data_IF_386657983963
#
_entry.id   IF_386657983963
#
_cell.length_a   1.000
_cell.length_b   1.000
_cell.length_c   1.000
_cell.angle_alpha   90.00
_cell.angle_beta   90.00
_cell.angle_gamma   90.00
#
_symmetry.space_group_name_H-M   'P 1'
#
loop_
_entity.id
_entity.type
_entity.pdbx_description
1 polymer ?
#
# COMPACT_ATOMS: atom_id res chain seq x y z
N UNK A 1 -5.82 -4.98 -25.16
CA UNK A 1 -5.42 -3.81 -24.41
C UNK A 1 -4.57 -3.39 -25.33
N UNK A 2 -4.82 -1.97 -25.39
CA UNK A 2 -3.89 -1.10 -26.32
C UNK A 2 -3.04 -0.27 -24.93
N UNK A 3 -2.06 0.12 -25.15
CA UNK A 3 -1.00 1.18 -24.34
C UNK A 3 -1.29 2.69 -25.24
N UNK A 4 -0.59 3.64 -24.91
CA UNK A 4 -1.19 3.97 -23.44
C UNK A 4 -2.70 3.92 -23.29
N UNK A 5 -3.18 3.27 -22.16
CA UNK A 5 -4.56 2.96 -21.14
C UNK A 5 -5.36 3.78 -21.03
N UNK A 6 -6.40 4.78 -21.01
CA UNK A 6 -7.10 6.07 -20.53
C UNK A 6 -7.12 5.67 -19.01
N UNK A 7 -7.00 6.16 -18.21
CA UNK A 7 -7.51 6.64 -16.84
C UNK A 7 -8.30 7.56 -16.44
N UNK A 8 -7.88 8.70 -16.96
CA UNK A 8 -8.97 9.28 -17.11
C UNK A 8 -8.94 10.58 -18.40
N UNK A 9 -9.99 10.81 -19.36
CA UNK A 9 -10.06 11.17 -20.45
C UNK A 9 -9.83 12.33 -20.98
N UNK A 10 -10.22 13.04 -19.63
CA UNK A 10 -9.97 14.67 -20.08
C UNK A 10 -9.57 14.99 -18.71
N UNK A 11 -8.57 15.96 -18.54
CA UNK A 11 -7.47 16.77 -17.68
C UNK A 11 -7.95 18.12 -17.71
N UNK A 12 -7.99 18.66 -16.61
CA UNK A 12 -8.39 19.92 -16.62
C UNK A 12 -6.67 20.63 -16.17
N UNK A 13 -6.61 21.91 -16.43
CA UNK A 13 -5.35 22.76 -15.98
C UNK A 13 -4.79 22.22 -14.69
N UNK A 14 -5.61 22.40 -14.02
CA UNK A 14 -4.99 21.85 -12.32
C UNK A 14 -5.06 20.97 -12.24
N UNK A 15 -5.36 19.78 -12.90
CA UNK A 15 -5.00 18.25 -12.70
C UNK A 15 -3.51 18.13 -13.55
N UNK A 16 -3.33 18.75 -14.53
CA UNK A 16 -2.03 18.68 -15.39
C UNK A 16 -1.29 19.95 -14.61
N UNK A 17 -1.62 20.62 -13.85
CA UNK A 17 -0.28 21.51 -13.03
C UNK A 17 0.07 20.70 -11.84
N UNK A 18 -0.99 19.55 -11.18
CA UNK A 18 -0.76 19.14 -10.05
C UNK A 18 -0.05 17.51 -10.42
N UNK A 19 -0.11 16.87 -11.82
CA UNK A 19 0.56 15.95 -11.90
C UNK A 19 2.41 16.66 -12.47
N UNK A 20 2.73 17.83 -13.08
CA UNK A 20 3.98 17.83 -13.24
C UNK A 20 4.63 18.26 -11.81
N UNK A 21 3.50 19.06 -10.89
CA UNK A 21 4.26 19.56 -9.59
C UNK A 21 4.78 18.07 -8.91
N UNK A 22 4.00 16.93 -8.83
CA UNK A 22 3.61 16.17 -7.79
C UNK A 22 3.97 14.51 -7.90
N UNK A 23 3.93 14.61 -9.13
CA UNK A 23 4.08 12.90 -9.92
C UNK A 23 5.00 12.69 -10.95
N UNK A 24 5.10 13.47 -11.78
CA UNK A 24 6.06 13.98 -12.85
C UNK A 24 7.48 13.85 -11.71
N UNK A 25 8.89 13.70 -12.45
CA UNK A 25 10.03 13.70 -12.66
C UNK A 25 10.24 12.58 -11.85
N UNK A 26 12.16 12.93 -11.75
CA UNK A 26 12.80 11.71 -11.37
C UNK A 26 13.41 12.27 -9.64
N UNK A 27 13.03 13.44 -9.54
CA UNK A 27 13.63 14.73 -8.58
C UNK A 27 13.21 13.53 -6.99
N UNK A 28 12.01 13.25 -7.13
CA UNK A 28 11.70 12.92 -5.81
C UNK A 28 11.87 11.30 -4.98
N UNK A 29 12.11 11.43 -3.66
CA UNK A 29 12.48 10.27 -3.28
C UNK A 29 12.03 8.83 -3.70
N UNK A 30 11.07 8.27 -4.70
CA UNK A 30 10.26 7.88 -5.21
C UNK A 30 10.10 7.66 -6.32
N UNK A 31 9.60 7.21 -7.26
CA UNK A 31 8.93 7.09 -8.66
C UNK A 31 7.24 7.57 -8.36
N UNK A 32 6.72 8.77 -8.23
CA UNK A 32 5.50 9.13 -7.82
C UNK A 32 4.01 8.53 -8.97
N UNK A 33 4.91 8.83 -10.35
CA UNK A 33 3.93 8.14 -11.51
C UNK A 33 3.88 6.22 -11.34
N UNK A 34 4.59 5.88 -10.30
CA UNK A 34 4.19 4.66 -10.28
C UNK A 34 3.85 4.25 -8.96
N UNK A 35 3.26 3.13 -9.46
CA UNK A 35 2.25 2.17 -8.74
C UNK A 35 2.83 1.03 -8.76
N UNK A 36 3.23 0.53 -7.40
CA UNK A 36 3.79 -0.99 -7.23
C UNK A 36 2.96 -1.46 -5.52
N UNK A 37 3.40 -2.82 -5.85
CA UNK A 37 2.88 -3.32 -4.98
C UNK A 37 2.95 -5.54 -4.89
N UNK A 38 3.21 -5.71 -3.93
CA UNK A 38 3.48 -7.21 -3.93
C UNK A 38 2.78 -7.90 -2.59
N UNK A 39 1.73 -9.15 -2.97
CA UNK A 39 1.38 -9.75 -2.02
C UNK A 39 1.93 -10.93 -2.27
N UNK A 40 2.09 -11.63 -0.91
CA UNK A 40 3.24 -12.83 -1.04
C UNK A 40 2.55 -13.79 0.36
N UNK A 41 2.35 -15.39 0.07
CA UNK A 41 1.94 -15.93 1.14
C UNK A 41 2.62 -17.20 1.13
N UNK A 42 2.94 -17.92 2.21
CA UNK A 42 3.22 -19.56 2.23
C UNK A 42 1.91 -20.16 3.46
N UNK A 43 2.02 -21.26 2.55
CA UNK A 43 1.06 -21.86 3.83
C UNK A 43 2.14 -22.60 4.91
N UNK A 44 1.84 -22.40 6.40
CA UNK A 44 2.63 -22.31 7.15
C UNK A 44 2.06 -23.01 8.28
N UNK A 45 2.46 -23.30 9.76
CA UNK A 45 2.07 -23.37 10.50
C UNK A 45 1.49 -22.02 11.44
N UNK A 46 2.52 -21.25 11.04
CA UNK A 46 2.20 -19.97 12.01
C UNK A 46 1.66 -18.94 11.43
N UNK A 47 0.98 -19.62 10.44
CA UNK A 47 -0.09 -18.88 9.79
C UNK A 47 -1.56 -19.60 9.41
N UNK A 48 -1.32 -20.38 10.09
CA UNK A 48 -2.63 -21.54 9.94
C UNK A 48 -3.79 -20.79 9.82
N UNK A 49 -3.88 -20.13 10.80
CA UNK A 49 -6.00 -19.26 11.08
C UNK A 49 -6.33 -18.80 9.29
N UNK A 50 -5.36 -18.32 8.94
CA UNK A 50 -5.27 -17.64 7.66
C UNK A 50 -4.85 -18.22 5.98
N UNK A 51 -3.87 -19.18 6.24
CA UNK A 51 -3.17 -19.84 5.09
C UNK A 51 -3.97 -21.58 5.05
N UNK A 52 -5.11 -21.44 6.10
CA UNK A 52 -5.83 -23.25 5.99
C UNK A 52 -4.32 -23.99 6.29
N UNK A 53 -4.10 -23.81 6.59
CA UNK A 53 -2.41 -24.90 7.33
C UNK A 53 -3.27 -26.04 7.97
N UNK A 54 -2.95 -27.24 7.48
CA UNK A 54 -2.99 -28.92 8.63
C UNK A 54 -2.07 -29.10 8.43
N UNK A 55 -1.88 -30.51 8.64
CA UNK A 55 -0.90 -31.51 8.52
C UNK A 55 -0.80 -32.10 7.77
N UNK A 56 -1.63 -32.34 6.47
CA UNK A 56 -1.65 -32.48 5.33
C UNK A 56 -0.75 -32.24 4.46
N UNK A 57 -1.66 -31.40 3.40
CA UNK A 57 -1.30 -30.76 2.47
C UNK A 57 -0.99 -28.89 2.19
N UNK A 58 0.33 -29.19 2.76
CA UNK A 58 1.01 -27.80 2.54
C UNK A 58 2.15 -27.21 2.01
N UNK A 59 2.58 -26.42 1.92
CA UNK A 59 4.07 -25.79 1.29
C UNK A 59 2.89 -25.03 0.10
N UNK A 60 1.39 -24.66 -0.18
CA UNK A 60 1.07 -23.84 -1.00
C UNK A 60 2.01 -22.05 -0.46
N UNK A 61 2.14 -21.76 -2.01
CA UNK A 61 3.05 -20.43 -2.32
C UNK A 61 1.45 -19.64 -2.84
N UNK A 62 1.65 -18.13 -2.77
CA UNK A 62 1.44 -17.45 -3.94
C UNK A 62 2.30 -16.18 -4.18
N UNK A 63 2.66 -15.74 -4.96
CA UNK A 63 2.90 -14.12 -5.29
C UNK A 63 2.06 -13.65 -6.37
N UNK A 64 1.98 -12.35 -5.79
CA UNK A 64 1.04 -11.22 -6.87
C UNK A 64 2.26 -10.11 -6.54
N UNK A 65 2.90 -9.44 -7.76
CA UNK A 65 4.02 -9.03 -7.59
C UNK A 65 3.01 -7.61 -9.01
N UNK A 66 3.05 -6.59 -8.85
CA UNK A 66 2.58 -5.74 -9.81
C UNK A 66 3.28 -4.06 -9.85
N UNK A 67 3.90 -3.51 -11.27
CA UNK A 67 4.17 -2.25 -11.22
C UNK A 67 3.40 -1.36 -12.16
N UNK A 68 2.76 -0.52 -12.24
CA UNK A 68 2.35 0.20 -13.17
C UNK A 68 2.69 1.74 -13.14
N UNK A 69 3.15 2.05 -14.58
CA UNK A 69 3.51 3.50 -15.19
C UNK A 69 2.42 4.43 -15.04
N UNK A 70 2.55 5.64 -15.21
CA UNK A 70 1.26 6.13 -15.61
C UNK A 70 2.36 7.35 -16.02
N UNK A 71 1.47 8.17 -17.11
CA UNK A 71 1.70 8.83 -18.27
C UNK A 71 0.50 10.34 -17.98
N UNK A 72 1.07 11.10 -18.71
CA UNK A 72 0.51 12.35 -19.27
C UNK A 72 0.30 12.08 -21.09
N UNK A 73 -0.91 11.55 -21.91
CA UNK A 73 -0.77 11.45 -22.87
C UNK A 73 -1.12 12.70 -23.60
N UNK A 74 -0.54 13.49 -24.53
CA UNK A 74 -0.66 14.17 -25.35
C UNK A 74 -1.29 14.67 -26.64
N UNK A 75 -1.73 13.46 -27.13
CA UNK A 75 -2.05 13.02 -28.26
C UNK A 75 -3.20 13.86 -28.71
N UNK A 76 -3.98 13.91 -28.04
CA UNK A 76 -5.28 14.96 -28.34
C UNK A 76 -5.48 16.21 -27.76
N UNK A 77 -6.15 17.29 -28.06
CA UNK A 77 -6.18 18.61 -27.54
C UNK A 77 -6.48 18.96 -26.47
N UNK A 78 -7.19 17.69 -25.49
CA UNK A 78 -7.21 17.56 -23.89
C UNK A 78 -6.37 16.44 -23.65
N UNK A 79 -5.12 16.74 -22.52
CA UNK A 79 -4.14 15.93 -22.49
C UNK A 79 -5.21 14.69 -21.44
N UNK A 80 -4.94 13.27 -21.06
CA UNK A 80 -5.36 12.49 -20.54
C UNK A 80 -4.42 11.90 -19.44
N UNK A 81 -4.90 11.62 -18.50
CA UNK A 81 -4.16 10.51 -17.71
C UNK A 81 -3.95 9.28 -18.01
N UNK A 82 -3.07 8.34 -18.47
CA UNK A 82 -3.24 7.22 -18.93
C UNK A 82 -1.62 5.85 -17.96
N UNK A 83 -2.49 5.01 -18.33
CA UNK A 83 -1.40 3.90 -18.03
C UNK A 83 -0.76 3.56 -19.17
N UNK A 84 0.47 3.91 -18.83
CA UNK A 84 1.45 4.13 -20.11
C UNK A 84 2.20 2.53 -20.11
N UNK A 85 2.85 1.29 -18.66
CA UNK A 85 3.49 0.51 -18.40
C UNK A 85 2.72 -0.41 -17.61
N UNK A 86 2.35 -1.45 -17.83
CA UNK A 86 1.71 -2.25 -16.72
C UNK A 86 2.78 -3.34 -16.70
N UNK A 87 3.04 -4.08 -15.33
CA UNK A 87 3.36 -5.17 -15.60
C UNK A 87 2.83 -6.13 -14.25
N UNK A 88 2.56 -7.23 -14.45
CA UNK A 88 1.95 -7.96 -13.26
C UNK A 88 2.75 -9.56 -13.29
N UNK A 89 3.49 -9.75 -12.47
CA UNK A 89 3.65 -11.12 -11.98
C UNK A 89 3.16 -12.06 -11.11
N UNK A 90 2.66 -13.38 -11.52
CA UNK A 90 1.80 -14.61 -10.83
C UNK A 90 2.61 -15.61 -10.52
N UNK A 91 2.93 -15.57 -9.50
CA UNK A 91 3.60 -16.87 -9.13
C UNK A 91 2.77 -17.90 -7.91
N UNK A 92 2.56 -19.40 -8.47
CA UNK A 92 2.27 -20.27 -7.77
C UNK A 92 2.57 -21.74 -7.88
N UNK A 93 2.64 -22.07 -6.45
CA UNK A 93 3.38 -23.45 -5.96
C UNK A 93 2.20 -24.36 -5.38
N UNK A 94 1.58 -25.51 -5.92
CA UNK A 94 0.78 -26.39 -5.03
C UNK A 94 0.98 -27.19 -5.70
N UNK A 95 0.23 -28.58 -5.20
CA UNK A 95 0.49 -29.81 -5.57
C UNK A 95 0.05 -30.15 -7.03
N UNK A 96 0.48 -31.35 -7.65
CA UNK A 96 1.02 -31.57 -9.14
C UNK A 96 -0.29 -31.13 -9.71
N UNK A 97 -1.21 -31.97 -9.39
CA UNK A 97 -2.59 -32.24 -10.26
C UNK A 97 -3.46 -30.38 -10.15
N UNK A 98 -3.46 -29.84 -9.05
CA UNK A 98 -3.96 -28.73 -8.71
C UNK A 98 -3.24 -27.50 -10.13
N UNK A 99 -1.98 -28.18 -10.32
CA UNK A 99 -1.22 -27.18 -10.69
C UNK A 99 -1.91 -27.93 -12.50
N UNK A 100 -1.53 -28.86 -13.18
CA UNK A 100 -2.06 -29.65 -14.44
C UNK A 100 -3.58 -29.03 -14.28
N UNK A 101 -4.58 -29.01 -13.35
CA UNK A 101 -5.76 -28.12 -13.97
C UNK A 101 -5.46 -26.86 -14.45
N UNK A 102 -4.85 -25.61 -13.07
CA UNK A 102 -4.78 -24.70 -13.40
C UNK A 102 -4.32 -24.10 -15.27
N UNK A 103 -2.97 -25.14 -15.66
CA UNK A 103 -2.31 -24.95 -16.70
C UNK A 103 -3.49 -24.80 -17.70
N UNK A 104 -4.44 -26.15 -17.65
CA UNK A 104 -5.46 -26.18 -18.43
C UNK A 104 -6.24 -25.44 -18.48
N UNK A 105 -6.73 -24.78 -17.66
CA UNK A 105 -7.43 -23.49 -17.68
C UNK A 105 -6.95 -22.18 -18.33
N UNK A 106 -5.42 -21.89 -17.87
CA UNK A 106 -4.52 -20.75 -18.62
C UNK A 106 -4.43 -21.03 -19.93
N UNK A 107 -4.40 -22.11 -20.27
CA UNK A 107 -4.19 -22.42 -22.02
C UNK A 107 -6.06 -21.91 -22.67
N UNK A 108 -7.22 -22.16 -21.90
CA UNK A 108 -8.81 -21.95 -22.45
C UNK A 108 -8.34 -20.28 -22.05
N UNK A 109 -8.09 -19.98 -21.19
CA UNK A 109 -8.70 -18.51 -21.30
C UNK A 109 -7.28 -17.51 -21.90
N UNK A 110 -6.01 -18.28 -22.58
CA UNK A 110 -5.70 -17.58 -23.19
C UNK A 110 -6.19 -17.62 -24.81
N UNK A 111 -6.94 -18.99 -25.04
CA UNK A 111 -8.32 -19.25 -26.07
C UNK A 111 -9.45 -18.18 -26.19
N UNK A 112 -9.88 -18.45 -25.04
CA UNK A 112 -11.11 -16.85 -24.84
C UNK A 112 -10.52 -15.81 -24.70
N UNK A 113 -9.22 -15.62 -24.66
CA UNK A 113 -9.09 -13.85 -24.26
C UNK A 113 -8.31 -13.43 -25.96
N UNK A 114 -8.14 -14.63 -26.84
CA UNK A 114 -7.65 -14.34 -28.39
C UNK A 114 -6.29 -14.13 -28.26
N UNK A 115 -5.48 -14.57 -27.45
CA UNK A 115 -4.32 -14.15 -27.29
C UNK A 115 -3.60 -15.43 -28.18
N UNK A 116 -2.35 -14.76 -28.76
CA UNK A 116 -1.60 -15.30 -29.93
C UNK A 116 -0.18 -15.91 -29.62
N UNK A 117 0.37 -17.14 -29.44
CA UNK A 117 1.12 -17.93 -29.31
C UNK A 117 2.19 -16.84 -30.45
N UNK A 118 3.61 -16.78 -29.64
CA UNK A 118 4.61 -16.14 -30.99
C UNK A 118 5.84 -17.16 -30.85
N UNK A 119 6.67 -16.86 -31.81
CA UNK A 119 7.93 -17.49 -31.26
C UNK A 119 8.64 -17.42 -30.61
N UNK A 120 8.66 -18.64 -29.56
CA UNK A 120 9.72 -18.56 -28.60
C UNK A 120 8.86 -18.55 -26.98
N UNK A 121 7.92 -19.16 -27.70
CA UNK A 121 7.02 -19.63 -26.67
C UNK A 121 6.04 -18.07 -25.36
N UNK A 122 6.05 -17.43 -26.16
CA UNK A 122 5.13 -16.11 -25.16
C UNK A 122 4.24 -15.75 -25.79
N UNK A 123 3.12 -15.53 -24.97
CA UNK A 123 1.46 -14.85 -26.13
C UNK A 123 1.48 -13.24 -26.44
N UNK A 124 1.17 -12.91 -27.48
CA UNK A 124 0.41 -11.63 -26.89
C UNK A 124 -0.89 -11.11 -27.19
N UNK A 125 -1.25 -10.01 -26.76
CA UNK A 125 -2.58 -9.80 -27.40
C UNK A 125 -2.66 -7.95 -27.20
N UNK A 126 -2.84 -7.36 -28.27
CA UNK A 126 -2.78 -6.05 -28.46
C UNK A 126 -1.04 -5.65 -28.25
N UNK A 127 -1.09 -4.77 -27.12
CA UNK A 127 0.33 -4.07 -26.44
C UNK A 127 1.13 -4.53 -25.50
N UNK A 128 0.18 -6.06 -25.37
CA UNK A 128 0.51 -6.82 -24.05
C UNK A 128 1.44 -8.19 -24.82
N UNK A 129 1.92 -8.62 -23.59
CA UNK A 129 3.11 -9.88 -23.66
C UNK A 129 2.33 -11.02 -22.24
N UNK A 130 1.64 -12.27 -22.53
CA UNK A 130 2.38 -13.30 -21.21
C UNK A 130 3.12 -14.06 -21.50
N UNK A 131 3.93 -14.73 -20.34
CA UNK A 131 4.85 -15.66 -20.15
C UNK A 131 4.77 -16.34 -19.31
N UNK A 132 5.06 -17.98 -19.74
CA UNK A 132 4.26 -18.63 -18.82
C UNK A 132 5.19 -19.97 -18.71
N UNK A 133 5.74 -20.18 -17.03
CA UNK A 133 7.06 -20.84 -17.24
C UNK A 133 6.40 -21.92 -16.13
N UNK A 134 6.42 -23.21 -15.97
CA UNK A 134 6.87 -24.37 -14.98
C UNK A 134 7.80 -24.60 -14.69
N UNK A 135 7.93 -24.90 -13.37
CA UNK A 135 8.66 -25.45 -12.52
C UNK A 135 8.93 -26.78 -11.72
N UNK A 136 9.17 -27.84 -11.79
CA UNK A 136 9.08 -28.86 -10.35
C UNK A 136 10.01 -28.46 -8.86
N UNK A 137 10.96 -27.76 -9.69
CA UNK A 137 11.88 -26.76 -8.75
C UNK A 137 12.27 -26.04 -8.92
N UNK A 138 11.51 -24.97 -8.18
CA UNK A 138 11.81 -23.01 -8.32
C UNK A 138 12.59 -22.76 -8.47
N UNK A 139 14.00 -21.75 -9.47
CA UNK A 139 15.49 -21.21 -9.00
C UNK A 139 14.87 -20.53 -8.09
N UNK A 140 14.19 -19.46 -7.73
CA UNK A 140 14.46 -18.47 -6.38
C UNK A 140 14.30 -19.10 -5.28
N UNK A 141 13.79 -20.63 -5.55
CA UNK A 141 13.04 -20.98 -3.68
C UNK A 141 14.79 -22.14 -3.70
N UNK A 142 15.03 -22.80 -4.63
CA UNK A 142 16.66 -22.88 -4.54
C UNK A 142 17.38 -22.63 -4.21
N UNK A 143 17.50 -21.09 -4.61
CA UNK A 143 18.56 -20.00 -4.21
C UNK A 143 18.21 -19.75 -2.51
N UNK A 144 17.40 -19.46 -2.78
CA UNK A 144 16.82 -19.05 -1.08
C UNK A 144 16.60 -20.35 0.03
N UNK A 145 17.19 -21.15 -0.22
CA UNK A 145 17.48 -22.84 0.78
C UNK A 145 15.64 -22.93 0.78
N UNK A 146 14.95 -22.86 0.07
CA UNK A 146 13.32 -23.10 0.42
C UNK A 146 12.69 -24.45 -0.16
N UNK A 147 12.33 -25.34 0.47
CA UNK A 147 12.09 -26.75 -0.34
C UNK A 147 10.93 -26.55 -1.25
N UNK A 148 10.82 -27.24 -2.20
CA UNK A 148 9.56 -27.32 -2.88
C UNK A 148 8.94 -28.84 -2.29
N UNK A 149 7.67 -28.90 -1.68
CA UNK A 149 7.42 -30.22 -1.04
C UNK A 149 7.15 -31.41 -1.93
N UNK A 150 7.27 -32.55 -1.94
CA UNK A 150 7.07 -33.47 -2.70
C UNK A 150 5.70 -33.58 -3.52
N UNK A 151 5.59 -33.74 -4.88
CA UNK A 151 4.44 -33.45 -5.39
C UNK A 151 3.79 -32.82 -5.61
N UNK A 152 4.56 -31.62 -5.39
CA UNK A 152 4.61 -30.21 -5.68
C UNK A 152 5.24 -29.32 -6.93
N UNK A 153 4.50 -28.53 -7.59
CA UNK A 153 5.28 -27.78 -8.61
C UNK A 153 4.90 -26.43 -8.56
N UNK A 154 5.62 -25.64 -9.31
CA UNK A 154 5.09 -24.21 -9.61
C UNK A 154 4.81 -23.78 -10.89
N UNK A 155 3.77 -22.39 -11.24
CA UNK A 155 3.81 -21.61 -12.70
C UNK A 155 3.97 -20.30 -12.28
N UNK A 156 4.69 -20.02 -13.03
CA UNK A 156 5.01 -18.58 -13.02
C UNK A 156 4.19 -17.90 -14.53
N UNK A 157 3.46 -16.90 -14.41
CA UNK A 157 2.71 -15.53 -15.34
C UNK A 157 3.58 -14.72 -15.20
N UNK A 158 3.90 -14.02 -16.43
CA UNK A 158 4.11 -12.70 -16.18
C UNK A 158 3.28 -12.09 -17.60
N UNK A 159 2.79 -11.04 -17.33
CA UNK A 159 1.66 -9.98 -18.22
C UNK A 159 2.28 -8.77 -18.22
N UNK A 160 3.05 -8.58 -19.21
CA UNK A 160 4.03 -7.09 -19.53
C UNK A 160 3.16 -6.25 -20.19
N UNK A 161 3.46 -5.14 -20.83
CA UNK A 161 3.60 -4.12 -22.07
C UNK A 161 5.01 -4.57 -22.63
N UNK A 162 4.56 -4.93 -24.18
CA UNK A 162 5.25 -5.14 -25.06
C UNK A 162 6.80 -4.51 -25.32
N UNK A 163 6.96 -3.37 -25.06
CA UNK A 163 8.00 -2.47 -24.92
C UNK A 163 8.62 -2.71 -23.19
N UNK A 164 8.13 -2.87 -22.21
CA UNK A 164 8.17 -3.06 -20.72
C UNK A 164 9.66 -3.92 -21.30
N UNK A 165 11.15 -4.23 -20.67
CA UNK A 165 11.59 -4.96 -20.35
C UNK A 165 11.52 -4.73 -18.35
N UNK A 166 11.82 -5.80 -18.09
CA UNK A 166 11.28 -5.94 -16.85
C UNK A 166 12.95 -5.89 -16.12
N UNK A 167 13.33 -4.75 -15.01
CA UNK A 167 14.64 -4.75 -14.85
C UNK A 167 15.21 -6.07 -13.72
N UNK A 168 16.23 -6.41 -13.49
CA UNK A 168 16.52 -7.21 -12.64
C UNK A 168 16.05 -7.30 -11.24
N UNK A 169 16.43 -5.45 -11.15
CA UNK A 169 15.68 -5.08 -9.36
C UNK A 169 13.93 -5.92 -9.14
N UNK A 170 13.33 -5.50 -10.19
CA UNK A 170 11.77 -5.20 -10.32
C UNK A 170 11.80 -7.03 -10.44
N UNK A 171 12.43 -8.01 -11.61
CA UNK A 171 12.01 -9.65 -11.18
C UNK A 171 12.26 -9.74 -9.58
N UNK A 172 13.62 -9.43 -9.32
CA UNK A 172 13.98 -10.08 -7.84
C UNK A 172 13.31 -9.45 -6.95
N UNK A 173 12.27 -8.30 -6.75
CA UNK A 173 11.63 -7.72 -5.77
C UNK A 173 10.96 -8.73 -4.32
N UNK A 174 10.35 -9.49 -5.58
CA UNK A 174 8.60 -10.03 -4.56
C UNK A 174 9.68 -11.50 -4.01
N UNK A 175 10.79 -11.99 -4.78
CA UNK A 175 11.26 -12.94 -4.04
C UNK A 175 12.38 -12.71 -2.45
N UNK A 176 13.02 -11.37 -2.97
CA UNK A 176 13.95 -10.86 -1.80
C UNK A 176 12.74 -10.49 -0.64
N UNK A 177 11.62 -9.88 -1.02
CA UNK A 177 10.20 -9.26 0.07
C UNK A 177 9.96 -10.44 0.88
N UNK A 178 9.41 -11.90 -0.20
CA UNK A 178 9.25 -13.32 0.53
C UNK A 178 10.42 -13.73 1.39
N UNK A 179 11.86 -13.69 1.02
CA UNK A 179 12.69 -13.90 2.27
C UNK A 179 12.82 -13.23 3.28
N UNK A 180 11.88 -12.32 3.39
CA UNK A 180 11.87 -11.52 4.72
C UNK A 180 10.71 -11.79 5.92
N UNK A 181 10.07 -12.83 5.30
CA UNK A 181 8.89 -13.77 5.90
C UNK A 181 7.81 -12.96 6.29
N UNK A 182 6.70 -13.96 7.15
CA UNK A 182 5.58 -13.24 7.87
C UNK A 182 6.01 -11.58 8.58
N UNK A 183 5.28 -11.09 8.56
CA UNK A 183 4.92 -9.60 9.56
C UNK A 183 4.53 -10.31 11.01
N UNK A 184 5.63 -9.97 11.90
CA UNK A 184 5.36 -10.48 13.67
C UNK A 184 4.35 -9.06 13.70
N UNK A 185 3.52 -9.53 14.13
CA UNK A 185 1.86 -8.42 14.81
C UNK A 185 3.16 -8.17 15.69
N UNK A 186 2.78 -6.88 15.99
CA UNK A 186 3.10 -6.14 17.53
C UNK A 186 2.28 -6.55 18.20
N UNK A 187 2.47 -7.06 19.65
CA UNK A 187 1.36 -7.06 21.06
C UNK A 187 1.42 -5.68 21.74
N UNK A 188 0.50 -5.14 21.94
CA UNK A 188 -0.33 -3.70 22.14
C UNK A 188 -0.06 -3.81 24.06
N UNK A 189 0.75 -2.54 24.36
CA UNK A 189 0.73 -2.33 26.17
C UNK A 189 -0.29 -1.72 26.40
N UNK A 190 -0.06 -1.17 27.40
CA UNK A 190 -1.05 -0.48 28.12
C UNK A 190 -0.74 1.15 27.83
N UNK A 191 -0.96 1.90 26.78
CA UNK A 191 -0.88 3.22 26.37
C UNK A 191 -2.25 4.09 27.50
N UNK A 192 -1.52 5.19 27.74
CA UNK A 192 -2.63 6.46 28.65
C UNK A 192 -3.64 6.91 27.63
N UNK A 193 -4.99 6.62 27.55
CA UNK A 193 -5.87 7.48 26.84
C UNK A 193 -6.57 8.17 27.16
N UNK A 194 -6.80 9.61 26.45
CA UNK A 194 -6.68 10.78 26.63
C UNK A 194 -7.68 10.90 25.40
N UNK A 195 -8.73 12.47 26.36
CA UNK A 195 -9.94 13.45 25.77
C UNK A 195 -9.38 14.00 24.40
N UNK A 196 -8.12 14.45 24.32
CA UNK A 196 -7.58 15.67 23.39
C UNK A 196 -6.56 15.38 23.58
N UNK A 197 -5.92 16.10 22.40
CA UNK A 197 -4.75 16.65 22.32
C UNK A 197 -3.18 17.96 23.21
N UNK A 198 -4.50 17.86 24.38
CA UNK A 198 -3.77 18.84 24.96
C UNK A 198 -2.42 18.65 26.07
N UNK A 199 -1.81 17.41 26.10
CA UNK A 199 -0.68 16.93 26.94
C UNK A 199 0.53 17.53 25.68
N UNK A 200 -0.18 17.21 24.21
CA UNK A 200 1.10 17.16 23.32
C UNK A 200 1.59 19.19 23.12
N UNK A 201 0.85 19.87 23.90
CA UNK A 201 1.61 21.40 23.65
C UNK A 201 3.04 20.98 24.83
N UNK A 202 2.84 20.41 25.89
CA UNK A 202 4.43 20.71 26.82
C UNK A 202 5.44 20.06 26.05
N UNK A 203 5.14 19.25 24.57
CA UNK A 203 6.30 18.33 23.81
C UNK A 203 6.82 19.07 22.61
N UNK A 204 5.83 20.83 22.84
CA UNK A 204 6.49 21.15 21.46
C UNK A 204 7.80 21.73 21.02
N UNK A 205 8.59 21.67 19.59
CA UNK A 205 7.67 21.34 18.27
C UNK A 205 8.09 19.71 18.79
N UNK A 206 6.77 19.19 17.69
CA UNK A 206 6.97 17.66 17.35
C UNK A 206 7.24 17.28 15.91
N UNK A 207 7.53 16.26 15.52
CA UNK A 207 6.90 15.60 14.23
C UNK A 207 5.84 14.54 13.95
N UNK A 208 5.24 14.07 12.56
CA UNK A 208 4.25 13.73 12.41
C UNK A 208 4.51 12.84 11.53
N UNK A 209 3.75 11.35 12.02
CA UNK A 209 3.80 9.97 11.21
C UNK A 209 2.19 9.66 10.44
N UNK A 210 2.09 9.74 9.39
CA UNK A 210 0.36 9.69 9.01
C UNK A 210 0.44 7.92 7.95
N UNK A 211 -0.45 7.61 8.54
CA UNK A 211 -1.36 6.57 7.42
C UNK A 211 -2.58 6.88 7.12
N UNK A 212 -3.05 6.12 6.64
CA UNK A 212 -4.35 6.20 5.62
C UNK A 212 -5.10 7.25 6.50
N UNK A 213 -5.45 6.88 7.12
CA UNK A 213 -6.77 7.73 8.31
C UNK A 213 -6.83 9.23 8.21
N UNK A 214 -5.88 9.59 7.62
CA UNK A 214 -5.45 11.54 7.01
C UNK A 214 -6.45 11.35 5.68
N UNK A 215 -6.72 10.68 5.05
CA UNK A 215 -7.13 10.24 3.26
C UNK A 215 -8.09 9.93 3.52
N UNK A 216 -8.90 9.26 4.20
CA UNK A 216 -10.29 8.34 4.20
C UNK A 216 -11.42 9.24 3.60
N UNK A 217 -11.33 10.40 3.87
CA UNK A 217 -12.40 11.61 3.72
C UNK A 217 -12.17 12.26 2.53
N UNK A 218 -10.88 12.12 1.88
CA UNK A 218 -10.43 12.38 0.82
C UNK A 218 -11.20 11.34 -0.66
N UNK A 219 -11.83 10.77 -0.35
CA UNK A 219 -12.15 9.61 -1.01
C UNK A 219 -11.07 8.61 -1.70
N UNK A 220 -10.29 8.03 -1.30
CA UNK A 220 -9.26 7.59 -1.37
C UNK A 220 -9.48 5.93 -0.50
N UNK A 221 -9.50 5.19 -1.82
CA UNK A 221 -10.25 3.75 -1.29
C UNK A 221 -9.22 3.35 0.42
N UNK A 222 -9.77 2.84 1.35
CA UNK A 222 -8.16 1.81 1.91
C UNK A 222 -7.34 0.78 1.36
N UNK A 223 -6.37 0.39 2.33
CA UNK A 223 -5.83 -0.70 1.58
C UNK A 223 -6.30 -2.08 1.17
N UNK A 224 -7.06 -2.51 2.15
CA UNK A 224 -8.21 -3.86 1.44
C UNK A 224 -9.19 -3.87 0.35
N UNK A 225 -9.33 -2.52 -0.21
CA UNK A 225 -9.65 -2.39 -1.65
C UNK A 225 -8.35 -3.23 -2.61
N UNK A 226 -7.66 -3.42 -2.27
CA UNK A 226 -6.45 -4.02 -3.23
C UNK A 226 -6.93 -5.29 -2.94
N UNK A 227 -6.62 -6.25 -1.73
CA UNK A 227 -7.17 -7.47 -2.09
C UNK A 227 -8.40 -7.86 -2.26
N UNK A 228 -9.45 -6.83 -3.10
CA UNK A 228 -10.40 -7.48 -3.88
C UNK A 228 -10.03 -7.15 -5.23
N UNK A 229 -9.29 -6.39 -5.49
CA UNK A 229 -8.48 -6.10 -6.75
C UNK A 229 -7.23 -7.09 -7.12
N UNK A 230 -6.77 -7.60 -6.16
CA UNK A 230 -5.35 -8.35 -6.71
C UNK A 230 -6.07 -10.09 -6.06
N UNK A 231 -7.23 -10.02 -5.59
CA UNK A 231 -7.99 -11.07 -5.36
C UNK A 231 -6.78 -11.90 -4.21
N UNK A 232 -6.24 -11.69 -3.00
CA UNK A 232 -5.79 -11.61 -2.29
C UNK A 232 -6.12 -12.55 -1.35
N UNK A 233 -7.26 -12.36 -0.53
CA UNK A 233 -7.96 -12.75 0.24
C UNK A 233 -9.47 -13.04 -0.58
N UNK A 234 -10.16 -13.99 0.09
CA UNK A 234 -11.60 -14.39 0.18
C UNK A 234 -12.98 -13.41 0.27
N UNK A 235 -12.37 -11.87 0.88
CA UNK A 235 -12.59 -10.52 1.01
C UNK A 235 -13.57 -10.09 -0.23
N UNK A 236 -15.04 -9.80 -0.17
CA UNK A 236 -16.03 -9.23 -0.14
C UNK A 236 -16.72 -8.38 0.35
N UNK A 237 -16.37 -7.84 1.09
CA UNK A 237 -16.77 -6.66 2.17
C UNK A 237 -15.68 -5.83 2.36
N UNK A 238 -16.10 -4.65 2.74
CA UNK A 238 -15.74 -3.38 3.25
C UNK A 238 -14.94 -3.18 4.72
N UNK A 239 -15.03 -4.47 5.67
CA UNK A 239 -15.23 -5.16 7.03
C UNK A 239 -13.77 -5.32 7.81
N UNK A 240 -12.80 -4.32 7.97
CA UNK A 240 -11.62 -4.58 8.35
C UNK A 240 -11.35 -5.38 9.61
N UNK A 241 -12.28 -5.53 10.47
CA UNK A 241 -12.22 -6.63 11.62
C UNK A 241 -12.44 -7.94 11.35
N UNK A 242 -13.02 -8.07 10.28
CA UNK A 242 -12.80 -9.92 9.86
C UNK A 242 -11.64 -10.31 9.27
N UNK A 243 -10.93 -11.43 9.70
CA UNK A 243 -10.25 -12.15 9.07
C UNK A 243 -10.77 -13.18 7.76
N UNK A 244 -10.19 -12.68 7.07
CA UNK A 244 -10.29 -13.21 5.66
C UNK A 244 -9.21 -14.27 5.36
N UNK A 245 -9.61 -15.72 4.84
CA UNK A 245 -8.44 -16.50 4.20
C UNK A 245 -8.12 -16.14 3.41
N UNK A 246 -6.63 -15.99 3.03
CA UNK A 246 -5.92 -16.03 1.81
C UNK A 246 -6.48 -16.90 0.43
N UNK A 247 -6.43 -16.21 -0.59
CA UNK A 247 -6.16 -17.05 -1.51
C UNK A 247 -5.05 -17.67 -2.13
N UNK A 248 -5.86 -19.34 -1.89
CA UNK A 248 -4.31 -20.26 -1.80
C UNK A 248 -3.96 -21.12 -3.28
N UNK A 249 -5.24 -21.55 -3.18
CA UNK A 249 -5.60 -22.82 -4.04
C UNK A 249 -5.51 -22.03 -5.67
N UNK A 250 -4.97 -22.72 -7.35
CA UNK A 250 -4.80 -21.92 -7.85
C UNK A 250 -6.68 -21.88 -8.48
N UNK A 251 -7.14 -22.75 -8.57
CA UNK A 251 -8.39 -22.73 -9.16
C UNK A 251 -9.35 -22.04 -8.20
N UNK A 252 -9.14 -21.18 -7.04
CA UNK A 252 -10.06 -19.91 -6.15
C UNK A 252 -9.64 -18.89 -6.81
N UNK A 253 -8.66 -18.66 -7.45
CA UNK A 253 -7.72 -17.26 -8.09
C UNK A 253 -8.07 -16.90 -9.27
N UNK A 254 -9.10 -15.90 -9.33
CA UNK A 254 -9.46 -14.97 -10.45
C UNK A 254 -8.26 -14.49 -11.42
N UNK A 255 -7.56 -14.26 -10.40
CA UNK A 255 -6.67 -13.07 -10.91
C UNK A 255 -6.71 -12.77 -12.48
N UNK A 256 -5.77 -14.14 -12.92
CA UNK A 256 -4.85 -14.60 -14.11
C UNK A 256 -5.89 -14.89 -14.99
N UNK A 257 -7.18 -15.01 -14.87
CA UNK A 257 -8.35 -15.24 -15.61
C UNK A 257 -8.72 -14.61 -16.52
N UNK A 258 -9.76 -13.32 -14.95
CA UNK A 258 -9.67 -11.84 -15.76
C UNK A 258 -8.63 -11.09 -16.32
N UNK A 259 -7.22 -11.09 -16.04
CA UNK A 259 -6.32 -10.41 -17.06
C UNK A 259 -6.23 -11.25 -18.81
N UNK A 260 -6.23 -12.72 -18.49
CA UNK A 260 -6.19 -13.03 -20.19
C UNK A 260 -7.34 -12.89 -20.66
N UNK A 261 -8.44 -12.93 -19.96
CA UNK A 261 -10.00 -12.98 -20.88
C UNK A 261 -10.36 -11.66 -20.94
N UNK A 262 -10.21 -10.73 -20.38
CA UNK A 262 -10.48 -9.31 -20.53
C UNK A 262 -9.62 -8.41 -19.59
N UNK A 263 -7.96 -8.37 -20.43
CA UNK A 263 -7.27 -7.08 -19.82
C UNK A 263 -7.51 -6.08 -19.51
N UNK A 264 -8.42 -5.17 -20.53
CA UNK A 264 -9.45 -4.45 -20.21
C UNK A 264 -9.54 -3.58 -19.22
N UNK A 265 -11.09 -4.45 -18.77
CA UNK A 265 -11.65 -4.57 -17.85
C UNK A 265 -11.09 -3.90 -16.71
N UNK A 266 -10.26 -5.57 -16.83
CA UNK A 266 -9.69 -5.57 -15.26
C UNK A 266 -8.25 -4.69 -15.48
N UNK A 267 -7.85 -4.10 -15.82
CA UNK A 267 -6.70 -2.75 -15.82
C UNK A 267 -7.92 -1.43 -15.14
N UNK A 268 -8.81 -1.26 -15.93
CA UNK A 268 -9.89 -0.29 -15.03
C UNK A 268 -9.89 -0.69 -13.60
N UNK A 269 -10.26 -1.53 -13.01
CA UNK A 269 -10.36 -2.18 -11.85
C UNK A 269 -8.25 -1.74 -10.79
N UNK A 270 -7.46 -2.29 -11.94
CA UNK A 270 -5.89 -2.00 -11.25
C UNK A 270 -6.12 -0.88 -11.07
N UNK A 271 -6.21 0.39 -12.09
CA UNK A 271 -5.61 1.46 -12.09
C UNK A 271 -6.87 2.78 -11.06
N UNK A 272 -8.13 2.10 -10.43
CA UNK A 272 -9.00 2.87 -9.86
C UNK A 272 -8.09 3.47 -8.58
N UNK A 273 -7.66 2.65 -7.47
CA UNK A 273 -6.83 3.37 -6.74
C UNK A 273 -5.73 4.64 -7.00
N UNK A 274 -4.98 4.51 -7.78
CA UNK A 274 -3.97 5.60 -8.14
C UNK A 274 -5.15 6.61 -9.21
N UNK A 275 -6.24 6.39 -9.91
CA UNK A 275 -7.13 7.14 -10.09
C UNK A 275 -7.75 8.52 -8.67
N UNK A 276 -8.21 7.08 -7.93
CA UNK A 276 -8.72 8.10 -6.64
C UNK A 276 -7.90 9.11 -6.08
N UNK A 277 -6.35 8.69 -6.05
CA UNK A 277 -5.34 9.43 -5.38
C UNK A 277 -4.82 10.36 -5.96
N UNK A 278 -4.80 10.26 -7.21
CA UNK A 278 -4.87 11.54 -8.42
C UNK A 278 -6.01 12.59 -8.01
N UNK A 279 -7.02 12.25 -8.32
CA UNK A 279 -8.21 12.96 -8.37
C UNK A 279 -8.60 13.54 -6.53
N UNK A 280 -7.66 13.05 -5.68
CA UNK A 280 -8.15 13.43 -4.60
C UNK A 280 -7.81 14.44 -4.18
N UNK A 281 -7.92 15.16 -2.94
CA UNK A 281 -7.51 16.61 -2.62
C UNK A 281 -6.92 16.47 -1.33
N UNK A 282 -5.95 17.74 -0.64
CA UNK A 282 -5.91 17.54 0.86
C UNK A 282 -7.08 17.65 1.52
N UNK A 283 -7.08 17.19 2.36
CA UNK A 283 -8.28 17.01 3.61
C UNK A 283 -7.93 18.28 4.19
N UNK A 284 -9.33 18.89 5.29
CA UNK A 284 -8.61 19.68 6.58
C UNK A 284 -7.54 19.27 7.50
N UNK A 285 -7.15 17.63 7.50
CA UNK A 285 -6.18 17.53 8.60
C UNK A 285 -4.93 18.29 8.04
N UNK A 286 -4.44 17.99 6.49
CA UNK A 286 -3.42 18.10 5.80
C UNK A 286 -3.27 19.89 5.86
N UNK A 287 -4.32 20.23 5.62
CA UNK A 287 -3.89 21.72 5.91
C UNK A 287 -3.81 22.21 7.36
N UNK A 288 -4.23 21.44 8.35
CA UNK A 288 -3.78 21.92 9.48
C UNK A 288 -2.72 21.40 10.22
N UNK A 289 -2.19 20.12 9.35
CA UNK A 289 -0.88 20.44 9.56
C UNK A 289 0.24 20.97 8.79
N UNK A 290 -0.05 21.49 7.33
CA UNK A 290 0.44 22.64 6.77
C UNK A 290 0.72 23.98 7.48
N UNK A 291 -0.29 24.32 8.55
CA UNK A 291 -0.50 25.88 9.25
C UNK A 291 0.50 25.55 10.16
N UNK A 292 0.57 24.17 11.08
CA UNK A 292 1.32 23.91 11.92
C UNK A 292 2.99 24.07 11.57
N UNK A 293 2.76 23.55 10.77
CA UNK A 293 4.34 23.97 9.88
C UNK A 293 4.59 24.91 9.65
N UNK A 294 4.01 25.97 9.28
CA UNK A 294 4.62 27.46 9.27
C UNK A 294 4.95 28.01 10.06
N UNK A 295 3.89 27.71 11.34
CA UNK A 295 3.90 28.38 12.33
C UNK A 295 5.36 27.58 13.57
N UNK A 296 5.65 26.81 12.58
CA UNK A 296 7.43 25.94 13.93
C UNK A 296 6.90 25.08 14.50
N UNK A 297 5.65 24.92 14.61
CA UNK A 297 5.24 24.00 15.65
C UNK A 297 5.21 22.30 15.19
N UNK A 298 5.23 21.97 13.94
CA UNK A 298 5.26 20.76 13.51
C UNK A 298 6.68 21.09 12.78
N UNK A 299 7.66 20.33 13.49
CA UNK A 299 9.34 20.60 12.60
C UNK A 299 9.14 18.86 11.53
N UNK A 300 10.36 19.24 10.64
CA UNK A 300 10.89 18.22 9.91
C UNK A 300 9.92 17.68 8.96
N UNK A 301 9.95 16.75 7.95
CA UNK A 301 9.09 16.41 6.82
C UNK A 301 8.38 15.35 7.72
N UNK A 302 6.87 15.53 7.20
CA UNK A 302 5.47 14.19 7.50
C UNK A 302 6.45 12.97 7.20
N UNK A 303 6.17 12.23 8.39
CA UNK A 303 6.36 10.80 7.87
C UNK A 303 5.57 9.95 7.20
N UNK A 304 5.41 9.68 5.95
CA UNK A 304 4.06 9.30 4.89
C UNK A 304 4.45 8.00 4.45
N UNK A 305 3.00 7.06 5.11
CA UNK A 305 3.04 5.86 4.64
C UNK A 305 1.96 5.68 3.54
N UNK A 306 1.60 7.04 3.15
CA UNK A 306 0.32 7.11 2.44
C UNK A 306 1.31 7.20 0.67
N UNK A 307 0.76 6.56 -0.41
CA UNK A 307 1.08 7.21 -1.85
C UNK A 307 0.00 7.77 -2.66
N UNK A 308 -1.17 8.12 -1.41
CA UNK A 308 -1.54 9.45 -2.00
C UNK A 308 -1.26 11.01 -2.55
N UNK A 309 -0.06 11.39 -2.40
CA UNK A 309 0.73 13.39 -1.88
C UNK A 309 -0.05 13.86 -1.72
N UNK A 310 -0.95 13.39 -0.54
CA UNK A 310 -1.82 14.53 -0.01
C UNK A 310 -1.00 15.85 0.65
N UNK A 311 -0.31 15.15 1.44
CA UNK A 311 0.48 16.31 2.20
C UNK A 311 1.67 17.19 1.56
N UNK A 312 2.45 16.23 0.83
CA UNK A 312 2.89 17.13 -0.57
C UNK A 312 1.54 18.06 -1.09
N UNK A 313 0.94 17.54 -1.54
CA UNK A 313 -0.08 18.71 -1.86
C UNK A 313 -1.01 19.63 -1.08
N UNK A 314 -0.11 19.08 0.18
CA UNK A 314 -1.16 20.59 1.33
C UNK A 314 0.78 21.37 1.31
N UNK A 315 1.40 21.15 0.53
CA UNK A 315 2.72 21.98 0.81
C UNK A 315 3.29 21.40 2.23
N UNK A 316 3.43 20.14 2.12
CA UNK A 316 4.15 19.71 3.39
C UNK A 316 5.81 18.93 2.91
N UNK A 317 6.41 19.19 3.50
CA UNK A 317 7.61 18.06 2.78
C UNK A 317 7.33 16.50 3.55
N UNK A 318 7.68 15.76 2.43
CA UNK A 318 7.29 14.14 2.95
C UNK A 318 8.92 13.38 3.27
N UNK A 319 8.62 12.19 4.11
CA UNK A 319 9.90 11.23 3.55
C UNK A 319 8.64 9.74 3.83
N UNK A 320 8.61 9.33 2.45
CA UNK A 320 8.20 8.41 2.53
C UNK A 320 8.49 6.59 3.14
N UNK A 321 7.88 6.23 3.67
CA UNK A 321 8.54 5.06 4.29
C UNK A 321 7.61 3.38 4.29
N UNK A 322 7.15 3.67 2.93
CA UNK A 322 6.42 2.53 2.84
C UNK A 322 6.82 1.72 1.44
N UNK A 323 8.34 1.05 2.09
CA UNK A 323 9.04 0.82 0.96
C UNK A 323 9.35 -1.21 0.65
N UNK A 324 9.41 -1.43 -0.32
CA UNK A 324 9.68 -2.84 -0.28
C UNK A 324 10.85 -3.35 -0.37
N UNK A 325 12.02 -2.71 -1.31
CA UNK A 325 13.49 -2.72 -1.35
C UNK A 325 14.45 -2.71 0.46
N UNK A 326 13.52 -1.87 1.27
CA UNK A 326 14.12 -1.81 2.55
C UNK A 326 12.53 -2.04 3.78
N UNK A 327 12.82 -2.71 4.29
CA UNK A 327 11.70 -3.18 5.40
C UNK A 327 11.79 -2.36 6.70
N UNK A 328 12.72 -1.70 6.93
CA UNK A 328 13.20 0.16 8.17
C UNK A 328 14.03 0.72 6.92
N UNK A 329 13.49 1.64 6.22
CA UNK A 329 13.53 2.79 5.82
C UNK A 329 14.30 3.73 6.85
N UNK A 330 15.49 4.57 6.40
CA UNK A 330 15.46 6.04 7.19
C UNK A 330 14.89 7.08 7.41
N UNK A 331 14.51 7.31 8.88
CA UNK A 331 13.41 8.55 9.18
C UNK A 331 14.50 9.81 9.77
N UNK A 332 14.41 10.98 8.94
CA UNK A 332 15.14 12.12 9.31
C UNK A 332 14.36 12.21 10.57
N UNK A 333 14.84 12.46 11.68
CA UNK A 333 14.24 12.66 12.74
C UNK A 333 14.75 14.12 13.47
N UNK A 334 14.16 15.15 13.25
CA UNK A 334 14.33 16.65 13.68
C UNK A 334 14.93 16.19 15.16
N UNK A 335 16.27 17.35 14.98
CA UNK A 335 16.91 17.06 16.31
C UNK A 335 16.14 18.40 17.59
N UNK A 336 15.46 19.10 17.13
CA UNK A 336 14.12 19.36 18.45
C UNK A 336 13.40 19.27 18.27
N UNK A 337 12.50 18.00 17.75
CA UNK A 337 10.73 17.54 17.92
C UNK A 337 11.77 16.88 19.23
N UNK A 338 10.20 16.98 20.25
CA UNK A 338 10.42 16.66 21.40
C UNK A 338 9.15 15.03 20.99
N UNK A 339 8.60 15.41 20.58
CA UNK A 339 7.09 14.21 20.51
C UNK A 339 7.00 13.95 18.85
N UNK A 340 7.09 12.69 18.68
CA UNK A 340 5.95 12.24 16.98
C UNK A 340 4.63 12.15 17.52
N UNK A 341 3.71 12.87 16.54
CA UNK A 341 2.38 12.59 16.73
C UNK A 341 2.02 11.48 15.76
N UNK A 342 1.48 10.43 15.85
CA UNK A 342 0.80 9.03 14.60
C UNK A 342 -0.52 9.33 14.80
N UNK A 343 -0.94 9.41 12.98
CA UNK A 343 -2.20 9.93 12.74
C UNK A 343 -2.80 8.93 11.87
N UNK A 344 -3.94 8.44 12.09
CA UNK A 344 -4.40 7.06 11.42
C UNK A 344 -3.59 6.03 10.95
N UNK A 345 -2.64 5.42 11.84
CA UNK A 345 -1.71 4.56 11.46
C UNK A 345 -1.85 3.07 12.54
N UNK A 346 -2.25 2.02 12.29
CA UNK A 346 -2.58 0.83 13.32
C UNK A 346 -1.36 0.16 13.42
N UNK A 347 -0.62 0.07 12.56
CA UNK A 347 1.18 -0.70 13.04
C UNK A 347 2.24 -0.07 12.35
N UNK A 348 3.08 -0.20 13.51
CA UNK A 348 4.60 0.29 13.22
C UNK A 348 5.47 -0.59 12.38
N UNK A 349 5.02 -0.58 11.01
CA UNK A 349 5.37 -1.66 10.04
C UNK A 349 7.00 -1.37 9.58
N UNK A 350 7.36 0.10 10.23
CA UNK A 350 8.56 0.92 9.43
C UNK A 350 9.66 1.19 10.63
N UNK A 351 9.12 0.51 12.17
CA UNK A 351 9.68 1.21 13.33
C UNK A 351 10.08 2.53 13.70
N UNK A 352 9.54 3.44 13.23
CA UNK A 352 9.35 4.65 12.90
C UNK A 352 8.89 5.31 14.53
N UNK A 353 7.75 4.73 15.33
CA UNK A 353 7.31 4.46 16.71
C UNK A 353 8.46 4.47 17.99
N UNK A 354 9.02 2.97 17.20
CA UNK A 354 10.15 2.23 17.63
C UNK A 354 11.14 3.17 17.78
N UNK A 355 11.58 4.02 17.35
CA UNK A 355 12.16 5.03 17.01
C UNK A 355 12.76 5.88 17.75
N UNK A 356 11.41 6.62 17.34
CA UNK A 356 10.83 7.71 18.19
C UNK A 356 11.25 7.86 19.71
N UNK A 357 10.72 6.83 20.20
CA UNK A 357 10.73 6.52 21.98
C UNK A 357 12.11 5.94 22.07
N UNK A 358 13.14 5.58 20.97
CA UNK A 358 14.13 4.94 21.39
C UNK A 358 15.66 5.99 21.49
N UNK A 359 14.69 7.41 20.76
CA UNK A 359 15.55 9.03 20.50
C UNK A 359 15.02 9.76 21.58
N UNK A 360 14.05 9.06 22.89
CA UNK A 360 13.75 9.64 24.06
C UNK A 360 12.26 10.46 23.43
N UNK A 361 11.87 10.81 22.05
CA UNK A 361 10.33 11.33 21.91
C UNK A 361 9.12 11.11 22.61
N UNK A 362 8.62 11.85 23.19
CA UNK A 362 6.80 11.22 23.45
C UNK A 362 6.10 11.12 22.57
N UNK A 363 5.49 9.73 22.17
CA UNK A 363 4.36 9.48 21.34
C UNK A 363 2.45 9.58 21.70
N UNK A 364 2.49 10.19 20.52
CA UNK A 364 1.19 10.23 20.76
C UNK A 364 0.48 9.45 18.96
N UNK A 365 -1.01 9.33 19.47
CA UNK A 365 -1.72 8.56 18.79
C UNK A 365 -2.83 9.27 18.17
N UNK A 366 -3.24 9.31 16.95
CA UNK A 366 -5.07 9.66 16.69
C UNK A 366 -5.48 8.95 15.84
N UNK A 367 -6.23 7.75 16.44
CA UNK A 367 -7.07 7.22 15.96
C UNK A 367 -7.99 6.39 16.36
N UNK A 368 -9.64 6.47 15.49
CA UNK A 368 -10.53 5.94 16.51
C UNK A 368 -10.32 4.32 17.43
N UNK A 369 -9.70 3.78 16.40
CA UNK A 369 -9.15 2.26 17.40
C UNK A 369 -10.19 1.95 17.32
N UNK A 370 -10.72 1.66 16.28
CA UNK A 370 -12.03 1.04 15.73
C UNK A 370 -12.87 1.71 14.29
N UNK A 371 -14.03 0.89 14.19
CA UNK A 371 -14.58 1.75 12.52
C UNK A 371 -16.12 1.11 12.96
N UNK A 372 -17.37 2.09 11.97
CA UNK A 372 -18.39 1.00 11.86
C UNK A 372 -18.73 0.18 11.07
N UNK A 373 -18.55 -1.47 11.41
CA UNK A 373 -19.00 -2.40 10.51
C UNK A 373 -20.79 -2.51 10.60
N UNK A 374 -21.52 -2.89 9.43
CA UNK A 374 -22.82 -2.96 9.73
C UNK A 374 -23.20 -2.27 10.54
N UNK A 375 -23.51 -0.88 10.33
CA UNK A 375 -24.18 -0.30 11.69
C UNK A 375 -23.49 -0.64 13.31
N UNK A 376 -22.74 -1.31 13.57
CA UNK A 376 -21.97 -1.91 14.76
C UNK A 376 -20.29 -1.16 15.00
N UNK A 377 -20.16 -0.22 15.86
CA UNK A 377 -18.49 -0.43 15.86
C UNK A 377 -17.96 -1.54 16.72
N UNK A 378 -16.67 -1.72 15.82
CA UNK A 378 -15.95 -2.94 16.47
C UNK A 378 -14.47 -1.96 16.60
N UNK A 379 -14.04 -2.86 17.64
CA UNK A 379 -12.66 -2.12 18.20
C UNK A 379 -11.99 -2.73 17.13
N UNK A 380 -10.65 -1.69 16.55
CA UNK A 380 -9.45 -2.45 16.17
C UNK A 380 -8.48 -1.39 16.38
N UNK A 381 -7.60 -1.75 18.17
CA UNK A 381 -6.98 -0.92 18.63
C UNK A 381 -5.26 -1.05 18.25
N UNK A 382 -4.82 -0.05 17.97
CA UNK A 382 -3.26 0.10 17.89
C UNK A 382 -2.28 -0.78 18.28
N UNK A 383 -1.59 -1.70 17.32
CA UNK A 383 -1.11 -2.85 17.83
C UNK A 383 0.05 -2.50 18.25
N UNK A 384 1.06 -1.05 18.02
CA UNK A 384 2.14 -0.97 18.17
C UNK A 384 2.45 0.20 19.61
N UNK A 385 0.88 0.45 20.21
CA UNK A 385 1.01 1.43 21.58
C UNK A 385 1.20 0.64 22.81
N UNK A 386 1.68 1.54 23.36
CA UNK A 386 1.98 0.88 24.79
C UNK A 386 2.73 1.66 25.54
N UNK A 387 3.22 1.64 27.09
CA UNK A 387 3.48 2.55 28.61
C UNK A 387 4.27 3.60 28.09
N UNK A 388 4.00 4.94 28.42
CA UNK A 388 4.50 5.92 28.11
C UNK A 388 3.64 6.76 26.83
N UNK A 389 2.86 5.62 25.86
CA UNK A 389 2.22 6.81 25.17
C UNK A 389 0.89 7.10 25.02
N UNK A 390 0.23 8.28 24.40
CA UNK A 390 -0.98 8.42 24.67
C UNK A 390 -2.06 8.64 23.37
N UNK A 391 -2.96 7.71 23.69
CA UNK A 391 -4.26 7.52 22.55
C UNK A 391 -5.14 8.40 22.53
N UNK A 392 -5.70 9.10 21.78
CA UNK A 392 -6.95 9.81 21.25
C UNK A 392 -7.43 9.40 20.47
N UNK A 393 -8.84 8.82 21.12
CA UNK A 393 -9.83 8.25 20.35
C UNK A 393 -10.88 8.73 19.21
N UNK A 394 -9.92 9.67 17.87
CA UNK A 394 -11.13 10.13 17.31
C UNK A 394 -10.32 10.14 15.71
N UNK A 395 -10.92 10.73 15.23
CA UNK A 395 -10.74 10.93 13.12
C UNK A 395 -9.73 12.18 13.37
N UNK A 396 -8.74 11.96 12.30
CA UNK A 396 -8.11 12.57 12.10
C UNK A 396 -8.26 14.50 12.30
N UNK A 397 -9.29 14.57 11.25
CA UNK A 397 -10.03 16.13 11.06
C UNK A 397 -10.41 16.84 12.10
N UNK A 398 -11.25 15.95 13.52
CA UNK A 398 -11.51 16.00 14.52
C UNK A 398 -10.56 16.62 15.44
N UNK A 399 -9.36 15.56 15.83
CA UNK A 399 -7.94 15.59 16.52
C UNK A 399 -7.52 17.39 16.23
N UNK A 400 -6.97 17.10 14.96
CA UNK A 400 -6.26 18.03 14.59
C UNK A 400 -7.03 19.54 14.72
N UNK A 401 -8.21 19.60 14.16
CA UNK A 401 -9.43 20.95 14.66
C UNK A 401 -8.88 21.08 15.89
N UNK A 402 -9.17 20.40 16.84
CA UNK A 402 -9.14 20.69 18.38
C UNK A 402 -7.91 21.06 18.75
N UNK A 403 -6.48 20.59 18.19
CA UNK A 403 -5.41 20.63 18.96
C UNK A 403 -4.66 21.97 18.04
N UNK A 404 -5.09 22.72 16.93
CA UNK A 404 -5.50 24.25 16.69
C UNK A 404 -5.84 25.19 17.66
N UNK A 405 -7.18 24.76 17.93
CA UNK A 405 -7.67 25.82 18.98
C UNK A 405 -6.89 25.84 20.33
N UNK A 406 -6.72 24.37 21.09
CA UNK A 406 -5.61 24.22 22.18
C UNK A 406 -4.60 25.37 21.68
N UNK A 407 -3.87 25.35 20.94
CA UNK A 407 -2.41 25.78 20.87
C UNK A 407 -2.88 27.43 20.18
N UNK A 408 -3.94 28.18 19.93
CA UNK A 408 -4.37 29.31 19.76
C UNK A 408 -4.84 29.72 21.19
N UNK A 409 -5.31 29.21 22.05
CA UNK A 409 -5.69 28.81 23.40
C UNK A 409 -4.36 29.29 24.16
N UNK A 410 -3.81 28.48 24.57
CA UNK A 410 -2.42 28.66 24.92
C UNK A 410 -1.39 29.63 24.62
N UNK A 411 -1.23 30.19 23.40
CA UNK A 411 -0.54 31.14 22.82
C UNK A 411 -1.54 32.61 23.48
N UNK A 412 -2.69 32.79 23.63
CA UNK A 412 -3.29 33.59 24.05
C UNK A 412 -3.12 33.93 25.82
N UNK A 413 -3.27 32.60 26.06
CA UNK A 413 -2.47 32.37 27.79
C UNK A 413 -1.26 32.48 27.76
N UNK A 414 -0.09 32.35 27.40
CA UNK A 414 0.88 32.98 27.47
C UNK A 414 1.52 34.00 27.06
N UNK A 415 0.78 34.87 26.03
CA UNK A 415 0.88 36.44 25.99
C UNK A 415 0.04 37.32 26.88
N UNK A 416 -1.28 36.67 27.74
CA UNK A 416 -1.82 37.32 28.93
C UNK A 416 -0.62 37.48 30.12
N UNK A 417 0.48 36.32 30.08
CA UNK A 417 1.12 36.61 31.15
C UNK A 417 2.56 37.10 30.99
N UNK A 418 2.68 37.79 29.77
CA UNK A 418 3.44 38.80 29.34
C UNK A 418 3.67 40.12 29.40
N UNK A 419 1.91 40.44 29.66
CA UNK A 419 1.85 42.12 30.40
C UNK A 419 1.25 41.89 31.73
#
# INVERSE_FOLDING_TARGET
MFLPHPVIEQLDEVQVAAWEQHFAGMTHERPRATEEGIWRRTQEAANAGQSGWNEGENGRRRIVHYRYRYDLDYTFPVPRLVLADLYLYHSVLAPDDEIEAYRGQIDAWLEQGRWRMKTGGTWAKGDLRAGIAEYGEHPQDERAGRDTPAGFRSVDIVIVSDEFEVPRTVRQLPWNVLAGGMRVKEQRGTPSVAENLSGLLEYLPFMVEIGCGSSIEAGVPPLHFLHEVYRVTERRDNAPTRSHRFTMRPGDDTLVEEMLTDPAAKADQLMAMFKAAFEARPTSAHRILKELHGTGRLVGPVIQHNFDLLAARAGLPECFVRRYDQKIPPVPFHPEAKALLVVGLHADRRAVQARARARGLKVFFVDPEGLVEDGVFREYPIEGAREGDVVVRTGAIEALTRLKELLHEHDRSAAALTF
#
